data_IF_093063402987
#
_entry.id   IF_093063402987
#
_cell.length_a   1.000
_cell.length_b   1.000
_cell.length_c   1.000
_cell.angle_alpha   90.00
_cell.angle_beta   90.00
_cell.angle_gamma   90.00
#
_symmetry.space_group_name_H-M   'P 1'
#
loop_
_entity.id
_entity.type
_entity.pdbx_description
1 polymer ?
#
# COMPACT_ATOMS: atom_id res chain seq x y z
N UNK A 1 -0.28 -11.89 11.93
CA UNK A 1 0.17 -10.54 11.15
C UNK A 1 -0.11 -9.94 10.52
N UNK A 2 -0.78 -8.50 10.12
CA UNK A 2 -1.91 -8.18 9.01
C UNK A 2 -0.49 -7.92 8.04
N UNK A 3 -1.84 -7.59 6.74
CA UNK A 3 -0.44 -6.98 5.48
C UNK A 3 -1.07 -5.84 5.50
N UNK A 4 -0.47 -4.49 5.66
CA UNK A 4 -0.77 -3.46 4.53
C UNK A 4 -0.23 -3.33 3.44
N UNK A 5 -0.36 -3.00 2.24
CA UNK A 5 -0.37 -2.54 0.99
C UNK A 5 -0.63 -1.08 0.51
N UNK A 6 0.28 -0.14 -0.03
CA UNK A 6 0.62 0.54 -0.14
C UNK A 6 1.17 1.16 -1.54
N UNK A 7 0.51 2.17 -1.95
CA UNK A 7 0.82 2.94 -3.06
C UNK A 7 1.86 4.70 -2.63
N UNK A 8 2.76 4.57 -3.32
CA UNK A 8 3.61 6.12 -3.41
C UNK A 8 3.20 6.64 -4.50
N UNK A 9 2.82 7.70 -4.69
CA UNK A 9 2.35 8.56 -5.91
C UNK A 9 3.06 9.82 -5.32
N UNK A 10 3.77 10.61 -6.60
CA UNK A 10 3.94 12.40 -6.35
C UNK A 10 4.72 12.60 -7.53
N UNK A 11 5.22 13.87 -7.72
CA UNK A 11 5.59 14.49 -8.98
C UNK A 11 6.81 13.88 -8.73
N UNK A 12 8.26 14.10 -10.23
CA UNK A 12 9.31 13.73 -9.69
C UNK A 12 10.02 14.66 -8.65
N UNK A 13 10.98 14.32 -8.49
CA UNK A 13 12.00 15.32 -7.22
C UNK A 13 10.91 15.57 -6.22
N UNK A 14 9.84 14.76 -6.05
CA UNK A 14 8.72 15.18 -4.53
C UNK A 14 9.73 14.25 -3.40
N UNK A 15 10.36 13.20 -3.50
CA UNK A 15 11.22 12.60 -2.46
C UNK A 15 10.34 11.21 -2.37
N UNK A 16 9.82 10.74 -3.03
CA UNK A 16 9.15 9.35 -2.88
C UNK A 16 10.29 8.19 -2.69
N UNK A 17 11.35 7.86 -3.52
CA UNK A 17 12.69 7.29 -3.17
C UNK A 17 12.70 7.32 -1.82
N UNK A 18 13.44 8.47 -1.26
CA UNK A 18 13.92 9.46 -0.06
C UNK A 18 13.09 8.40 0.89
N UNK A 19 11.67 9.12 0.77
CA UNK A 19 11.05 8.42 1.85
C UNK A 19 10.83 6.74 2.42
N UNK A 20 10.72 6.62 1.08
CA UNK A 20 10.84 4.72 1.37
C UNK A 20 11.83 4.04 1.66
N UNK A 21 13.15 4.99 1.56
CA UNK A 21 14.33 4.43 1.67
C UNK A 21 14.57 4.88 3.18
N UNK A 22 14.03 6.31 3.45
CA UNK A 22 13.77 6.61 5.37
C UNK A 22 13.02 5.39 5.98
N UNK A 23 11.97 5.31 5.37
CA UNK A 23 11.30 4.12 6.32
C UNK A 23 11.95 2.63 6.62
N UNK A 24 12.59 2.12 5.26
CA UNK A 24 13.24 1.07 5.61
C UNK A 24 15.07 1.41 6.40
N UNK A 25 15.10 2.40 6.74
CA UNK A 25 16.11 2.92 7.30
C UNK A 25 15.94 2.87 8.92
N UNK A 26 14.46 3.50 8.73
CA UNK A 26 14.46 3.59 10.33
C UNK A 26 13.67 2.22 10.90
N UNK A 27 12.78 1.69 10.18
CA UNK A 27 12.46 0.38 10.45
C UNK A 27 13.72 -0.86 10.98
N UNK A 28 14.89 -0.90 10.34
CA UNK A 28 15.66 -1.47 10.77
C UNK A 28 15.88 -2.94 9.60
N UNK A 29 14.83 -2.34 8.27
CA UNK A 29 14.88 -3.27 7.17
C UNK A 29 15.78 -3.44 6.70
N UNK A 30 16.75 -2.66 6.45
CA UNK A 30 18.10 -2.49 5.61
C UNK A 30 19.26 -3.49 6.33
N UNK A 31 20.18 -4.35 5.55
CA UNK A 31 21.13 -4.96 6.09
C UNK A 31 22.10 -4.29 6.28
N UNK A 32 23.04 -4.30 6.74
CA UNK A 32 24.31 -3.40 7.30
C UNK A 32 25.58 -3.46 6.06
N UNK A 33 25.26 -4.72 5.62
CA UNK A 33 26.28 -4.51 4.74
C UNK A 33 25.77 -2.90 3.12
N UNK A 34 24.26 -2.94 3.28
CA UNK A 34 23.50 -2.04 1.89
C UNK A 34 23.78 -0.74 2.87
N UNK A 35 23.85 -0.90 4.30
CA UNK A 35 24.03 0.66 4.58
C UNK A 35 25.08 1.15 4.62
N UNK A 36 26.29 0.27 4.85
CA UNK A 36 27.89 0.69 4.13
C UNK A 36 28.42 0.98 3.23
N UNK A 37 27.50 0.42 2.05
CA UNK A 37 27.62 0.80 0.65
C UNK A 37 26.73 1.69 0.55
N UNK A 38 25.97 1.88 0.92
CA UNK A 38 25.30 3.57 0.52
C UNK A 38 26.22 4.82 1.67
N UNK A 39 26.43 4.39 2.79
CA UNK A 39 27.44 5.42 2.96
C UNK A 39 28.94 5.91 2.38
N UNK A 40 29.35 4.55 1.69
CA UNK A 40 30.39 4.51 0.82
C UNK A 40 30.01 5.75 -0.59
N UNK A 41 28.81 5.33 -0.94
CA UNK A 41 28.32 5.91 -2.08
C UNK A 41 28.01 7.12 -1.97
N UNK A 42 27.29 7.93 -1.03
CA UNK A 42 27.41 9.25 -0.33
C UNK A 42 28.31 10.00 -0.29
N UNK A 43 29.33 9.31 0.35
CA UNK A 43 30.70 10.15 0.56
C UNK A 43 31.35 10.15 -0.92
N UNK A 44 31.15 9.30 -1.77
CA UNK A 44 31.82 9.68 -3.16
C UNK A 44 31.48 10.60 -3.95
N UNK A 45 29.47 10.71 -3.48
CA UNK A 45 29.08 11.83 -4.47
C UNK A 45 28.96 13.23 -3.58
N UNK A 46 30.19 13.25 -2.39
CA UNK A 46 30.38 14.13 -1.75
C UNK A 46 29.47 15.40 -0.73
N UNK A 47 28.36 14.10 -0.23
CA UNK A 47 27.16 14.67 0.68
C UNK A 47 27.46 14.37 1.88
N UNK A 48 26.88 15.48 2.74
CA UNK A 48 27.07 15.31 4.16
C UNK A 48 25.76 14.36 4.77
N UNK A 49 25.25 13.80 4.25
CA UNK A 49 24.18 13.23 4.65
C UNK A 49 23.94 11.70 3.56
N UNK A 50 23.47 10.81 4.10
CA UNK A 50 22.86 9.21 3.92
C UNK A 50 22.02 9.65 2.78
N UNK A 51 22.91 9.32 1.58
CA UNK A 51 21.51 9.02 0.35
C UNK A 51 20.86 8.13 0.40
N UNK A 52 19.34 7.97 0.62
CA UNK A 52 18.41 6.94 0.99
C UNK A 52 17.51 6.70 -0.52
N UNK A 53 17.95 7.42 -1.13
CA UNK A 53 17.35 7.32 -2.80
C UNK A 53 17.62 6.36 -3.36
N UNK A 54 19.12 5.88 -3.16
CA UNK A 54 19.72 5.02 -4.32
C UNK A 54 19.25 3.42 -3.55
N UNK A 55 18.44 3.05 -2.78
CA UNK A 55 17.66 1.71 -2.11
C UNK A 55 17.12 1.42 -3.10
N UNK A 56 16.10 2.07 -3.54
CA UNK A 56 15.45 2.20 -4.34
C UNK A 56 15.31 2.06 -5.68
N UNK A 57 16.26 2.36 -6.29
CA UNK A 57 16.85 2.81 -7.83
C UNK A 57 17.02 1.38 -8.15
N UNK A 58 16.13 0.34 -8.60
CA UNK A 58 16.48 -0.78 -9.32
C UNK A 58 16.92 -1.35 -10.51
N UNK A 59 16.37 -0.46 -11.61
CA UNK A 59 17.26 -0.40 -13.05
C UNK A 59 18.34 0.20 -13.32
N UNK A 60 18.83 0.10 -14.32
CA UNK A 60 20.17 0.65 -14.54
C UNK A 60 19.42 2.16 -14.99
N UNK A 61 18.32 2.78 -16.37
CA UNK A 61 17.80 3.17 -17.05
C UNK A 61 17.30 4.40 -15.67
N UNK A 62 16.53 3.67 -14.42
CA UNK A 62 16.11 4.62 -13.52
C UNK A 62 17.37 5.30 -12.52
N UNK A 63 18.37 4.58 -12.55
CA UNK A 63 19.51 5.39 -11.73
C UNK A 63 20.33 6.53 -12.57
N UNK A 64 20.25 5.89 -14.10
CA UNK A 64 21.11 7.25 -15.00
C UNK A 64 19.77 8.13 -15.33
N UNK A 65 17.98 8.33 -15.25
CA UNK A 65 17.89 9.23 -15.29
C UNK A 65 17.67 10.02 -14.23
N UNK A 66 17.26 9.04 -13.13
CA UNK A 66 16.62 9.58 -11.66
C UNK A 66 15.56 9.61 -11.26
N UNK A 67 14.64 8.72 -12.47
CA UNK A 67 13.24 8.70 -12.33
C UNK A 67 12.57 6.90 -12.01
N UNK A 68 11.70 6.57 -11.27
CA UNK A 68 10.89 5.43 -11.34
C UNK A 68 10.47 4.91 -12.69
N UNK A 69 10.41 4.37 -13.53
CA UNK A 69 10.12 3.57 -14.44
C UNK A 69 9.09 2.70 -14.56
N UNK A 70 9.27 1.87 -13.58
CA UNK A 70 8.50 0.58 -13.35
C UNK A 70 7.54 0.58 -12.23
N UNK A 71 6.86 -0.32 -11.49
CA UNK A 71 6.40 -0.75 -10.42
C UNK A 71 7.48 -1.48 -9.63
N UNK A 72 8.00 -1.34 -8.46
CA UNK A 72 8.84 -1.91 -7.69
C UNK A 72 8.17 -2.36 -6.50
N UNK A 73 7.95 -3.54 -6.17
CA UNK A 73 7.29 -4.01 -4.72
C UNK A 73 8.57 -3.90 -3.50
N UNK A 74 8.54 -3.19 -2.51
CA UNK A 74 9.26 -2.84 -1.79
C UNK A 74 8.85 -3.26 0.03
N UNK A 75 9.30 -4.22 0.42
CA UNK A 75 9.00 -4.80 2.10
C UNK A 75 9.76 -4.43 2.84
N UNK A 76 9.05 -4.25 4.07
CA UNK A 76 9.20 -3.80 5.55
C UNK A 76 8.02 -4.35 6.77
N UNK A 77 8.80 -4.58 7.63
CA UNK A 77 8.03 -4.94 9.01
C UNK A 77 8.40 -4.18 10.01
N UNK A 78 6.64 -4.20 10.87
CA UNK A 78 7.45 -3.78 12.33
C UNK A 78 6.68 -5.12 13.20
N UNK A 79 6.83 -4.90 14.38
CA UNK A 79 6.64 -5.64 15.18
C UNK A 79 4.77 -6.03 15.26
N UNK A 80 4.12 -4.94 14.98
CA UNK A 80 2.59 -5.18 14.41
C UNK A 80 2.74 -5.96 13.00
N UNK A 81 2.88 -4.79 11.94
CA UNK A 81 2.53 -5.19 11.01
C UNK A 81 3.65 -4.98 9.74
N UNK A 82 3.36 -6.07 8.48
CA UNK A 82 3.68 -6.53 7.26
C UNK A 82 3.26 -5.02 6.29
N UNK A 83 4.15 -4.98 5.82
CA UNK A 83 4.21 -3.80 4.88
C UNK A 83 4.24 -4.45 3.40
N UNK A 84 3.93 -3.89 1.99
CA UNK A 84 4.34 -3.90 0.77
C UNK A 84 3.82 -2.67 -0.13
N UNK A 85 5.39 -1.60 -0.12
CA UNK A 85 5.28 -0.24 -0.68
C UNK A 85 4.97 -0.94 -2.46
N UNK A 86 4.24 -0.61 -3.37
CA UNK A 86 4.27 -0.39 -4.42
C UNK A 86 5.08 1.07 -4.64
N UNK A 87 6.46 1.24 -5.02
CA UNK A 87 6.64 2.30 -5.96
C UNK A 87 6.03 2.48 -6.84
N UNK A 88 5.91 3.85 -6.83
CA UNK A 88 5.09 4.23 -8.70
C UNK A 88 5.67 4.85 -9.25
N UNK A 89 5.99 5.14 -10.59
CA UNK A 89 6.29 6.24 -11.08
C UNK A 89 5.56 7.77 -10.99
N UNK A 90 6.73 8.31 -11.23
CA UNK A 90 6.01 10.14 -10.96
C UNK A 90 5.49 11.00 -11.74
N UNK A 91 6.44 10.26 -13.13
CA UNK A 91 6.40 10.94 -14.46
C UNK A 91 5.20 10.80 -15.41
N UNK A 92 4.41 11.60 -16.08
CA UNK A 92 2.72 11.39 -16.54
C UNK A 92 2.91 9.92 -17.54
N UNK A 93 4.11 10.04 -18.34
CA UNK A 93 3.80 8.80 -18.97
C UNK A 93 3.77 7.68 -18.88
N UNK A 94 3.97 7.33 -17.49
CA UNK A 94 4.28 6.03 -16.90
C UNK A 94 2.84 6.18 -15.61
N UNK A 95 2.00 6.68 -16.06
CA UNK A 95 0.42 6.81 -15.18
C UNK A 95 -0.04 5.49 -15.29
N UNK A 96 -0.03 4.14 -16.43
CA UNK A 96 -0.63 3.41 -16.61
C UNK A 96 0.02 2.27 -15.15
N UNK A 97 1.56 2.43 -15.24
CA UNK A 97 2.26 1.79 -14.41
C UNK A 97 1.74 1.91 -12.74
N UNK A 98 1.65 3.15 -12.72
CA UNK A 98 1.34 3.59 -11.01
C UNK A 98 -0.02 3.10 -11.09
N UNK A 99 -0.86 2.98 -12.20
CA UNK A 99 -2.66 2.55 -11.88
C UNK A 99 -2.37 1.16 -11.22
N UNK A 100 -1.34 0.33 -12.56
CA UNK A 100 -1.36 -1.24 -11.89
C UNK A 100 -0.43 -1.15 -10.78
N UNK A 101 0.38 -0.35 -10.19
CA UNK A 101 0.74 -0.41 -8.96
C UNK A 101 0.00 -0.26 -7.90
N UNK A 102 -1.13 0.68 -7.90
CA UNK A 102 -2.02 1.04 -6.97
C UNK A 102 -3.26 0.35 -6.15
N UNK A 103 -3.60 -0.40 -7.86
CA UNK A 103 -4.69 -1.24 -7.78
C UNK A 103 -5.20 -1.82 -6.31
N UNK A 104 -4.24 -2.72 -5.62
CA UNK A 104 -4.23 -3.35 -4.33
C UNK A 104 -4.24 -3.40 -3.33
N UNK A 105 -3.42 -1.31 -3.18
CA UNK A 105 -3.45 -0.84 -2.36
C UNK A 105 -4.56 -0.27 -1.51
N UNK A 106 -4.43 -0.52 0.16
CA UNK A 106 -5.39 0.16 1.12
C UNK A 106 -4.56 1.57 1.36
N UNK A 107 -3.48 2.15 1.29
CA UNK A 107 -3.42 3.40 1.70
C UNK A 107 -2.69 3.90 0.59
N UNK A 108 -2.76 5.12 0.14
CA UNK A 108 -2.23 5.71 -0.78
C UNK A 108 -1.51 7.28 -0.15
N UNK A 109 -0.24 7.27 -0.51
CA UNK A 109 0.87 8.36 -0.11
C UNK A 109 1.45 8.58 -1.27
N UNK A 110 0.79 10.12 -1.03
CA UNK A 110 0.81 11.09 -2.01
C UNK A 110 1.66 12.19 -1.74
N UNK A 111 2.89 12.68 -2.32
CA UNK A 111 3.64 13.25 -1.54
C UNK A 111 3.79 14.66 -2.51
N UNK A 112 3.97 15.93 -1.64
CA UNK A 112 3.77 16.71 -2.17
C UNK A 112 5.04 18.12 -1.15
N UNK A 113 5.80 18.37 -2.64
CA UNK A 113 7.27 19.74 -2.38
C UNK A 113 6.07 20.99 -2.13
N UNK A 114 6.88 20.93 -0.18
CA UNK A 114 6.45 22.06 0.44
C UNK A 114 6.87 23.42 -0.31
N UNK A 115 7.56 23.37 -1.36
CA UNK A 115 8.42 24.98 -1.95
C UNK A 115 7.53 25.21 -3.49
N UNK A 116 6.96 24.20 -4.08
CA UNK A 116 6.02 24.19 -4.77
C UNK A 116 4.56 24.21 -4.84
N UNK A 117 4.21 23.35 -3.75
CA UNK A 117 2.48 23.07 -3.19
C UNK A 117 1.84 22.35 -4.59
N UNK A 118 0.81 22.30 -4.98
CA UNK A 118 0.29 21.35 -5.91
C UNK A 118 0.58 21.89 -6.84
N UNK A 119 0.79 20.62 -7.60
CA UNK A 119 0.71 20.99 -9.02
C UNK A 119 -0.08 19.70 -9.34
N UNK A 120 -0.17 19.84 -11.22
CA UNK A 120 -1.08 19.27 -11.94
C UNK A 120 -1.07 17.24 -11.68
N UNK A 121 -0.01 16.56 -11.64
CA UNK A 121 0.60 15.75 -10.92
C UNK A 121 -0.23 15.37 -9.74
N UNK A 122 -0.40 16.33 -8.37
CA UNK A 122 -1.15 15.93 -7.36
C UNK A 122 -2.23 15.33 -7.73
N UNK A 123 -2.98 16.57 -8.03
CA UNK A 123 -4.58 16.57 -8.38
C UNK A 123 -4.72 15.22 -9.69
N UNK A 124 -3.87 14.71 -10.40
CA UNK A 124 -3.80 13.30 -10.95
C UNK A 124 -4.05 12.12 -10.61
N UNK A 125 -2.59 12.16 -9.21
CA UNK A 125 -2.87 11.01 -8.26
C UNK A 125 -4.21 10.99 -7.25
N UNK A 126 -4.37 12.02 -7.21
CA UNK A 126 -5.71 11.99 -6.31
C UNK A 126 -6.79 11.70 -6.68
N UNK A 127 -7.12 12.13 -7.80
CA UNK A 127 -8.08 11.06 -8.74
C UNK A 127 -8.31 9.95 -8.88
N UNK A 128 -7.02 9.47 -9.41
CA UNK A 128 -6.67 7.84 -9.62
C UNK A 128 -6.93 7.13 -7.87
N UNK A 129 -5.98 7.53 -6.94
CA UNK A 129 -6.43 6.90 -5.82
C UNK A 129 -8.09 6.98 -5.32
N UNK A 130 -8.74 7.95 -5.32
CA UNK A 130 -9.28 8.12 -5.63
C UNK A 130 -10.57 6.69 -6.29
N UNK A 131 -10.54 7.07 -8.16
CA UNK A 131 -10.98 5.66 -8.91
C UNK A 131 -11.15 4.50 -8.40
N UNK A 132 -9.52 4.52 -8.17
CA UNK A 132 -9.32 2.87 -7.67
C UNK A 132 -9.64 2.73 -6.37
N UNK A 133 -10.82 3.36 -5.60
CA UNK A 133 -11.43 3.39 -4.72
C UNK A 133 -10.29 2.56 -3.02
N UNK A 134 -9.39 3.32 -3.24
CA UNK A 134 -8.36 3.53 -2.17
C UNK A 134 -9.07 4.21 -0.90
N UNK A 135 -9.40 3.40 0.38
CA UNK A 135 -9.67 3.96 1.66
C UNK A 135 -9.02 4.81 2.40
N UNK A 136 -8.06 5.40 1.95
CA UNK A 136 -6.67 5.77 2.71
C UNK A 136 -6.00 6.63 1.89
N UNK A 137 -6.08 8.00 2.44
CA UNK A 137 -4.88 9.12 1.59
C UNK A 137 -4.69 9.31 2.65
N UNK A 138 -2.75 9.44 2.62
CA UNK A 138 -2.34 9.95 3.85
C UNK A 138 -1.28 11.24 2.47
N UNK A 139 -1.51 12.57 2.35
CA UNK A 139 -0.76 13.80 1.38
C UNK A 139 0.09 14.27 2.85
N UNK A 140 0.99 13.27 2.30
CA UNK A 140 2.94 13.98 3.07
C UNK A 140 3.18 15.60 2.29
N UNK A 141 3.25 16.36 3.15
CA UNK A 141 3.62 17.63 2.72
C UNK A 141 5.30 18.03 3.00
N UNK A 142 6.24 17.32 1.88
CA UNK A 142 7.51 16.64 2.28
C UNK A 142 8.62 17.80 1.80
N UNK A 143 10.03 17.82 2.30
CA UNK A 143 11.13 18.85 2.31
C UNK A 143 10.10 20.09 3.35
N UNK A 144 9.71 19.81 3.89
CA UNK A 144 9.35 20.73 5.08
C UNK A 144 11.03 21.80 5.92
N UNK A 145 11.87 21.05 6.03
CA UNK A 145 13.24 21.67 6.23
C UNK A 145 13.66 22.78 5.01
N UNK A 146 12.94 22.43 3.61
CA UNK A 146 13.75 23.71 2.69
C UNK A 146 12.50 25.00 2.55
N UNK A 147 11.67 24.80 3.79
CA UNK A 147 10.83 25.77 4.19
C UNK A 147 10.59 26.49 5.78
N UNK A 148 12.01 25.77 6.16
CA UNK A 148 12.30 26.01 7.69
C UNK A 148 11.13 25.59 8.76
N UNK A 149 10.48 24.83 8.23
CA UNK A 149 9.45 24.13 8.90
C UNK A 149 8.38 25.25 9.41
N UNK A 150 7.91 25.68 8.63
CA UNK A 150 6.78 26.67 8.82
C UNK A 150 5.79 26.21 8.83
N UNK A 151 4.99 26.75 9.75
CA UNK A 151 3.43 26.35 10.02
C UNK A 151 2.58 27.23 8.94
N UNK A 152 2.81 28.18 9.18
CA UNK A 152 1.79 28.85 7.67
C UNK A 152 1.87 28.68 6.34
N UNK A 153 3.37 28.05 6.28
CA UNK A 153 3.47 27.36 4.82
C UNK A 153 3.01 25.93 5.00
N UNK A 154 3.31 25.24 5.83
CA UNK A 154 1.92 23.74 5.93
C UNK A 154 0.22 23.98 5.52
N UNK A 155 -0.17 24.84 6.48
CA UNK A 155 -1.69 25.59 6.51
C UNK A 155 -2.08 25.95 5.31
N UNK A 156 -1.55 26.73 4.57
CA UNK A 156 -1.56 27.06 3.14
C UNK A 156 -1.63 26.66 1.86
N UNK A 157 -0.68 24.93 2.01
CA UNK A 157 -0.73 24.26 1.03
C UNK A 157 -1.97 23.04 1.80
N UNK A 158 -2.11 22.80 3.00
CA UNK A 158 -3.25 22.21 3.25
C UNK A 158 -4.47 22.78 3.30
N UNK A 159 -4.63 23.80 3.11
CA UNK A 159 -6.26 24.62 2.83
C UNK A 159 -6.12 24.37 1.58
N UNK A 160 -5.39 24.62 0.62
CA UNK A 160 -5.79 24.04 -0.73
C UNK A 160 -5.72 22.65 -1.65
N UNK A 161 -4.86 21.96 -0.36
CA UNK A 161 -5.28 20.59 -0.88
C UNK A 161 -6.47 20.13 -0.33
N UNK A 162 -7.09 20.36 0.50
CA UNK A 162 -8.44 20.57 1.02
C UNK A 162 -9.49 20.99 -0.21
N UNK A 163 -9.21 21.88 -0.41
CA UNK A 163 -10.05 22.07 -1.83
C UNK A 163 -10.00 20.88 -2.61
N UNK A 164 -9.11 20.74 -3.07
CA UNK A 164 -8.86 20.19 -4.58
C UNK A 164 -9.41 18.75 -3.65
N UNK A 165 -9.16 17.97 -2.49
CA UNK A 165 -10.05 16.98 -2.30
C UNK A 165 -11.41 16.47 -1.92
N UNK A 166 -11.88 17.98 -1.41
CA UNK A 166 -13.72 18.07 -1.67
C UNK A 166 -14.21 17.62 -2.78
N UNK A 167 -13.26 17.97 -3.80
CA UNK A 167 -14.15 17.29 -5.15
C UNK A 167 -13.65 16.59 -5.79
N UNK A 168 -12.63 16.07 -4.95
CA UNK A 168 -11.90 14.60 -5.78
C UNK A 168 -12.69 13.29 -4.91
N UNK A 169 -12.47 13.08 -4.27
CA UNK A 169 -12.73 12.14 -2.75
C UNK A 169 -14.07 11.34 -3.15
N UNK A 170 -14.17 10.25 -2.83
CA UNK A 170 -15.41 9.64 -3.07
C UNK A 170 -15.82 9.41 -1.46
N UNK A 171 -17.46 9.28 -1.40
CA UNK A 171 -17.48 8.83 0.26
C UNK A 171 -17.49 7.78 1.00
N UNK A 172 -16.75 8.17 1.90
CA UNK A 172 -16.12 6.77 2.74
C UNK A 172 -14.38 6.94 2.81
N UNK A 173 -13.95 7.69 1.79
CA UNK A 173 -12.53 7.97 1.76
C UNK A 173 -12.07 8.81 2.67
N UNK A 174 -11.11 8.22 3.60
CA UNK A 174 -10.34 9.18 4.28
C UNK A 174 -9.11 10.25 3.91
N UNK A 175 -8.84 10.87 4.56
CA UNK A 175 -7.37 11.67 4.04
C UNK A 175 -6.68 12.55 5.23
N UNK A 176 -5.45 12.40 5.19
CA UNK A 176 -5.12 13.01 6.52
C UNK A 176 -3.64 13.58 6.02
N UNK A 177 -3.40 15.22 6.46
CA UNK A 177 -2.06 15.95 6.03
C UNK A 177 -0.86 15.51 7.12
N UNK A 178 0.26 15.24 6.26
CA UNK A 178 0.98 15.57 7.30
C UNK A 178 2.13 15.83 6.88
N UNK A 179 3.16 17.31 7.71
CA UNK A 179 4.35 17.51 7.22
C UNK A 179 5.36 16.74 7.91
N UNK A 180 6.67 16.70 6.81
CA UNK A 180 7.76 15.75 7.03
C UNK A 180 8.80 16.26 6.26
N UNK A 181 9.59 15.72 6.40
CA UNK A 181 11.17 15.73 6.09
C UNK A 181 11.70 14.33 6.18
N UNK A 182 12.00 13.76 4.39
CA UNK A 182 11.80 12.53 3.93
C UNK A 182 13.25 12.18 4.39
N UNK A 183 13.89 13.60 4.05
CA UNK A 183 15.72 13.98 4.15
C UNK A 183 16.07 13.42 5.47
N UNK A 184 15.42 14.26 6.59
CA UNK A 184 15.87 13.85 8.07
C UNK A 184 15.17 13.24 8.72
N UNK A 185 14.19 12.70 8.51
CA UNK A 185 12.76 11.71 9.28
C UNK A 185 11.91 12.59 10.23
N UNK A 186 11.85 13.89 9.80
CA UNK A 186 11.26 14.61 11.19
C UNK A 186 9.42 13.89 10.25
N UNK A 187 8.78 13.71 11.74
CA UNK A 187 7.28 13.33 11.46
C UNK A 187 7.27 11.69 10.48
N UNK A 188 8.16 10.91 10.10
CA UNK A 188 8.11 9.69 10.00
C UNK A 188 7.98 8.46 10.49
N UNK A 189 8.66 8.25 11.44
CA UNK A 189 8.72 7.13 12.81
C UNK A 189 8.55 7.38 14.01
N UNK A 190 9.39 8.94 14.01
CA UNK A 190 9.28 9.92 15.52
C UNK A 190 9.00 11.40 15.29
N UNK A 191 8.31 11.85 16.50
CA UNK A 191 7.69 13.29 15.95
C UNK A 191 9.07 14.05 15.91
N UNK A 192 8.79 15.05 15.34
CA UNK A 192 9.40 16.34 14.70
C UNK A 192 9.95 17.37 15.79
N UNK A 193 11.04 17.41 16.76
CA UNK A 193 10.73 18.85 17.84
C UNK A 193 11.11 20.19 16.51
N UNK A 194 11.20 20.48 15.27
CA UNK A 194 11.04 21.55 14.33
C UNK A 194 9.87 22.02 14.28
N UNK A 195 8.88 20.65 14.82
CA UNK A 195 7.35 20.92 14.25
C UNK A 195 6.38 20.93 15.38
N UNK A 196 6.87 21.48 16.53
CA UNK A 196 5.96 21.44 17.39
C UNK A 196 4.67 21.61 17.84
N UNK A 197 4.55 22.46 16.60
CA UNK A 197 3.09 23.02 16.40
C UNK A 197 2.24 21.83 15.70
N UNK A 198 2.78 20.85 15.10
CA UNK A 198 2.03 19.89 14.31
C UNK A 198 1.41 18.45 15.58
N UNK A 199 0.73 18.53 16.11
CA UNK A 199 -0.17 17.48 16.60
C UNK A 199 -0.43 15.92 16.66
N UNK A 200 -0.44 16.05 15.17
CA UNK A 200 -0.88 14.68 14.27
C UNK A 200 0.32 13.60 14.61
N UNK A 201 -0.36 12.42 14.07
CA UNK A 201 0.55 11.18 14.52
C UNK A 201 1.93 11.70 13.39
N UNK A 202 2.46 10.80 13.68
CA UNK A 202 4.25 10.06 12.57
C UNK A 202 3.28 9.57 11.22
N UNK A 203 4.40 9.24 10.57
CA UNK A 203 3.55 8.55 9.13
C UNK A 203 3.68 7.34 9.91
N UNK A 204 4.73 6.62 9.79
CA UNK A 204 4.21 5.40 10.53
C UNK A 204 3.20 5.07 11.82
N UNK A 205 2.88 5.88 12.21
CA UNK A 205 1.70 5.66 13.40
C UNK A 205 0.25 5.90 12.69
N UNK A 206 0.24 6.65 11.58
CA UNK A 206 -0.98 6.59 10.60
C UNK A 206 -0.91 5.27 9.70
N UNK A 207 -0.54 4.78 9.43
CA UNK A 207 0.31 3.20 8.68
C UNK A 207 -0.36 2.13 10.06
N UNK A 208 0.64 2.10 10.93
CA UNK A 208 0.38 1.54 12.31
C UNK A 208 -1.54 1.17 12.65
N UNK A 209 -1.82 3.06 12.95
CA UNK A 209 -3.44 2.60 13.25
C UNK A 209 -4.51 2.40 12.19
N UNK A 210 -4.10 2.19 11.48
CA UNK A 210 -5.17 1.94 10.02
C UNK A 210 -5.67 0.48 10.14
N UNK A 211 -7.13 1.09 10.21
CA UNK A 211 -7.72 -0.37 9.91
C UNK A 211 -8.89 -0.74 9.00
N UNK A 212 -8.61 -1.79 8.31
CA UNK A 212 -9.44 -1.74 6.71
C UNK A 212 -10.01 -2.83 7.02
N UNK A 213 -9.85 -4.08 8.08
CA UNK A 213 -10.43 -5.32 7.43
C UNK A 213 -11.87 -5.52 8.11
N UNK A 214 -12.21 -4.62 9.32
CA UNK A 214 -13.78 -4.82 10.26
C UNK A 214 -15.08 -4.56 9.06
N UNK A 215 -14.59 -4.15 8.09
CA UNK A 215 -16.21 -4.06 7.45
C UNK A 215 -16.26 -4.91 5.97
N UNK A 216 -15.08 -5.58 5.41
CA UNK A 216 -15.34 -6.39 4.96
C UNK A 216 -15.64 -8.13 5.00
N UNK A 217 -15.70 -8.25 6.42
CA UNK A 217 -16.10 -9.33 6.77
C UNK A 217 -17.53 -9.41 7.16
N UNK A 218 -18.26 -8.11 7.30
CA UNK A 218 -19.43 -8.10 7.57
C UNK A 218 -20.51 -7.68 6.12
N UNK A 219 -19.87 -7.45 5.21
CA UNK A 219 -20.37 -7.32 3.68
C UNK A 219 -21.15 -8.94 3.20
N UNK A 220 -22.17 -9.07 2.40
CA UNK A 220 -21.71 -9.68 1.92
C UNK A 220 -21.36 -10.99 1.26
N UNK A 221 -21.38 -11.97 1.66
CA UNK A 221 -20.14 -13.33 1.11
C UNK A 221 -19.78 -13.22 -0.48
N UNK A 222 -18.40 -13.31 -1.02
CA UNK A 222 -18.23 -13.35 -2.08
C UNK A 222 -16.55 -14.06 -1.96
N UNK A 223 -16.63 -14.95 -3.27
CA UNK A 223 -15.61 -16.50 -3.14
C UNK A 223 -15.16 -16.19 -4.57
N UNK A 224 -14.59 -15.08 -5.46
CA UNK A 224 -14.01 -15.50 -6.58
C UNK A 224 -13.27 -17.02 -6.61
N UNK A 225 -13.93 -17.65 -7.58
CA UNK A 225 -12.54 -19.01 -7.90
C UNK A 225 -11.74 -18.71 -8.78
N UNK A 226 -10.32 -18.97 -8.64
CA UNK A 226 -9.19 -18.49 -9.45
C UNK A 226 -8.56 -19.77 -9.70
N UNK A 227 -9.04 -20.81 -9.18
CA UNK A 227 -8.17 -22.32 -9.78
C UNK A 227 -9.04 -23.05 -9.00
N UNK A 228 -9.64 -24.56 -10.03
CA UNK A 228 -10.04 -25.74 -9.49
C UNK A 228 -8.78 -26.69 -9.45
N UNK A 229 -8.53 -27.01 -7.81
CA UNK A 229 -7.49 -28.13 -7.41
C UNK A 229 -8.51 -29.51 -7.87
N UNK A 230 -7.48 -30.48 -9.38
CA UNK A 230 -8.05 -31.82 -9.09
C UNK A 230 -6.55 -32.08 -9.16
N UNK A 231 -6.37 -33.02 -7.95
CA UNK A 231 -4.74 -33.96 -7.95
C UNK A 231 -5.25 -34.72 -9.02
N UNK A 232 -4.27 -35.31 -9.37
CA UNK A 232 -4.26 -36.66 -10.63
C UNK A 232 -3.43 -37.79 -9.90
N UNK A 233 -3.95 -37.69 -8.70
CA UNK A 233 -3.75 -38.84 -7.78
C UNK A 233 -4.46 -40.41 -7.59
N UNK A 234 -4.47 -41.65 -7.01
CA UNK A 234 -5.19 -42.52 -6.93
C UNK A 234 -6.18 -42.12 -5.67
N UNK A 235 -4.89 -41.55 -5.01
CA UNK A 235 -5.50 -41.16 -3.50
C UNK A 235 -6.68 -40.23 -3.31
N UNK A 236 -7.22 -39.29 -4.40
CA UNK A 236 -7.49 -38.44 -4.40
C UNK A 236 -8.72 -38.03 -5.65
N UNK A 237 -8.76 -39.27 -6.29
CA UNK A 237 -9.65 -39.01 -7.90
C UNK A 237 -11.06 -38.22 -7.40
N UNK A 238 -11.72 -38.37 -6.71
CA UNK A 238 -12.71 -37.54 -6.70
C UNK A 238 -13.19 -36.61 -5.91
N UNK A 239 -11.41 -35.87 -5.74
CA UNK A 239 -11.36 -34.43 -5.04
C UNK A 239 -11.24 -33.43 -6.08
N UNK A 240 -12.31 -32.37 -5.75
CA UNK A 240 -12.26 -31.39 -6.20
C UNK A 240 -12.48 -29.85 -5.71
N UNK A 241 -11.57 -29.42 -5.66
CA UNK A 241 -11.41 -27.81 -4.55
C UNK A 241 -11.39 -26.95 -5.42
N UNK A 242 -11.98 -26.05 -4.94
CA UNK A 242 -12.34 -24.23 -5.62
C UNK A 242 -11.19 -23.49 -4.99
N UNK A 243 -10.25 -23.27 -5.59
CA UNK A 243 -9.16 -22.34 -4.95
C UNK A 243 -9.44 -20.86 -4.48
N UNK A 244 -9.16 -19.71 -4.04
CA UNK A 244 -9.83 -18.17 -4.37
C UNK A 244 -9.24 -17.72 -2.83
N UNK A 245 -9.34 -16.28 -3.31
CA UNK A 245 -9.50 -15.23 -2.00
C UNK A 245 -10.57 -14.72 -1.78
N UNK A 246 -11.26 -14.99 -0.85
CA UNK A 246 -12.87 -14.17 -0.17
C UNK A 246 -12.23 -12.90 -0.48
N UNK A 247 -13.31 -12.27 -1.52
CA UNK A 247 -13.46 -10.73 -1.66
C UNK A 247 -13.95 -10.15 -0.17
N UNK A 248 -15.22 -10.24 0.05
CA UNK A 248 -16.03 -10.31 1.31
C UNK A 248 -16.80 -11.33 2.13
N UNK A 249 -16.97 -10.57 3.20
CA UNK A 249 -17.95 -11.63 4.22
C UNK A 249 -17.03 -12.86 4.79
N UNK A 250 -17.88 -13.80 5.29
CA UNK A 250 -17.54 -15.05 6.17
C UNK A 250 -18.25 -16.06 5.73
N UNK A 251 -17.32 -17.05 5.10
CA UNK A 251 -17.94 -18.52 4.93
C UNK A 251 -17.57 -19.84 5.73
N UNK A 252 -19.07 -20.15 5.98
CA UNK A 252 -18.37 -21.06 7.30
C UNK A 252 -18.81 -22.92 6.65
N UNK A 253 -18.35 -23.88 7.19
CA UNK A 253 -18.61 -25.08 7.24
C UNK A 253 -19.99 -25.12 7.22
N UNK A 254 -20.88 -26.06 6.02
CA UNK A 254 -22.32 -25.99 6.24
C UNK A 254 -23.40 -24.79 5.63
N UNK A 255 -22.64 -23.60 4.84
CA UNK A 255 -23.41 -23.26 4.35
C UNK A 255 -23.83 -22.94 3.16
N UNK A 256 -24.94 -22.61 2.89
CA UNK A 256 -25.48 -22.67 1.49
C UNK A 256 -24.62 -21.84 0.94
N UNK A 257 -24.28 -21.86 -0.57
CA UNK A 257 -23.79 -21.05 -1.44
C UNK A 257 -24.44 -20.84 -3.01
N UNK A 258 -24.75 -19.83 -3.75
CA UNK A 258 -25.26 -20.04 -4.86
C UNK A 258 -23.93 -19.65 -5.99
N UNK A 259 -23.88 -20.56 -6.57
CA UNK A 259 -22.81 -20.67 -7.94
C UNK A 259 -23.58 -19.33 -9.07
N UNK A 260 -22.15 -18.73 -9.29
CA UNK A 260 -22.47 -17.60 -10.29
C UNK A 260 -22.16 -17.67 -11.72
N UNK A 261 -22.42 -17.24 -12.53
CA UNK A 261 -23.91 -17.17 -13.26
C UNK A 261 -24.98 -18.03 -13.16
N UNK A 262 -24.53 -19.72 -12.98
CA UNK A 262 -25.15 -20.07 -13.37
C UNK A 262 -26.62 -20.16 -12.47
N UNK A 263 -26.53 -20.13 -11.04
CA UNK A 263 -26.89 -19.95 -10.07
C UNK A 263 -27.94 -21.22 -9.19
N UNK A 264 -26.71 -22.18 -9.02
CA UNK A 264 -26.75 -23.06 -9.13
C UNK A 264 -26.49 -23.59 -7.38
N UNK A 265 -26.67 -24.19 -6.70
CA UNK A 265 -26.80 -23.97 -4.91
C UNK A 265 -26.15 -25.14 -4.59
N UNK A 266 -25.21 -24.95 -3.85
CA UNK A 266 -24.87 -26.47 -2.88
C UNK A 266 -24.37 -25.90 -1.68
N UNK A 267 -23.91 -26.77 -0.86
CA UNK A 267 -23.38 -26.36 0.52
C UNK A 267 -22.18 -26.76 0.64
N UNK A 268 -21.52 -25.78 1.45
CA UNK A 268 -19.55 -25.86 1.64
C UNK A 268 -19.67 -27.25 2.61
N UNK A 269 -18.58 -27.95 1.95
CA UNK A 269 -18.52 -29.45 2.63
C UNK A 269 -16.98 -29.11 3.75
N UNK A 270 -15.89 -28.54 3.04
CA UNK A 270 -14.84 -28.30 3.76
C UNK A 270 -14.11 -26.89 3.50
N UNK A 271 -13.64 -26.28 4.05
CA UNK A 271 -12.87 -25.30 4.20
C UNK A 271 -11.27 -25.49 4.40
N UNK A 272 -10.31 -25.23 3.57
CA UNK A 272 -8.93 -25.52 3.67
C UNK A 272 -8.04 -24.76 3.33
N UNK A 273 -6.67 -24.47 3.90
CA UNK A 273 -6.13 -22.80 3.84
C UNK A 273 -4.93 -24.39 4.40
N UNK A 274 -3.79 -24.36 3.43
CA UNK A 274 -2.46 -24.90 3.21
C UNK A 274 -3.03 -26.08 3.77
N UNK A 275 -2.47 -26.83 4.96
CA UNK A 275 -2.61 -28.17 5.70
C UNK A 275 -3.43 -28.59 6.30
N UNK A 276 -4.29 -27.09 7.06
CA UNK A 276 -5.12 -26.95 8.15
C UNK A 276 -7.03 -26.84 7.43
N UNK A 277 -7.85 -27.71 7.95
CA UNK A 277 -9.05 -27.81 7.73
C UNK A 277 -9.77 -26.54 8.98
N UNK A 278 -10.53 -25.98 8.58
CA UNK A 278 -10.95 -24.54 9.21
C UNK A 278 -12.45 -24.38 9.61
N UNK A 279 -13.48 -24.17 10.49
CA UNK A 279 -14.88 -24.09 10.47
C UNK A 279 -14.91 -23.20 9.62
N UNK A 280 -14.24 -21.97 9.85
CA UNK A 280 -15.19 -20.93 9.25
C UNK A 280 -13.41 -20.23 8.45
N UNK A 281 -13.81 -19.31 7.27
CA UNK A 281 -13.00 -18.65 6.97
C UNK A 281 -13.63 -16.85 6.30
N UNK A 282 -12.94 -15.96 6.38
CA UNK A 282 -13.05 -14.32 6.35
C UNK A 282 -12.64 -13.92 5.29
N UNK A 283 -13.33 -12.55 4.91
CA UNK A 283 -12.60 -11.50 4.00
C UNK A 283 -10.73 -11.44 3.91
N UNK A 284 -10.73 -11.91 3.10
CA UNK A 284 -8.94 -11.49 2.35
C UNK A 284 -8.51 -12.65 2.58
N UNK A 285 -8.57 -13.54 3.47
CA UNK A 285 -7.77 -15.03 3.17
C UNK A 285 -8.20 -15.87 1.80
N UNK A 286 -6.96 -16.52 1.65
CA UNK A 286 -6.72 -17.87 0.53
C UNK A 286 -6.94 -18.93 0.94
N UNK A 287 -8.24 -19.66 0.54
CA UNK A 287 -8.48 -21.03 0.81
C UNK A 287 -8.72 -21.62 -0.23
N UNK A 288 -9.27 -23.22 -0.01
CA UNK A 288 -9.53 -24.28 -0.95
C UNK A 288 -10.74 -24.70 -0.68
N UNK A 289 -11.93 -24.35 -1.07
CA UNK A 289 -13.36 -25.02 -0.37
C UNK A 289 -13.98 -26.18 -1.34
N UNK A 290 -14.26 -27.00 -0.93
CA UNK A 290 -15.06 -28.36 -1.49
C UNK A 290 -16.97 -27.81 -1.76
N UNK A 291 -17.27 -28.60 -2.45
CA UNK A 291 -18.75 -28.61 -2.53
C UNK A 291 -19.28 -30.04 -1.99
N UNK A 292 -20.27 -29.72 -1.34
CA UNK A 292 -21.08 -31.56 -1.48
C UNK A 292 -21.26 -31.60 -2.34
N UNK A 293 -21.87 -31.20 -3.60
CA UNK A 293 -22.15 -31.67 -4.94
C UNK A 293 -21.18 -31.24 -5.81
N UNK A 294 -20.61 -32.37 -7.03
CA UNK A 294 -19.94 -31.40 -8.42
C UNK A 294 -20.99 -30.84 -8.91
N UNK A 295 -20.00 -29.52 -8.99
CA UNK A 295 -20.42 -28.31 -9.96
C UNK A 295 -19.49 -28.12 -10.54
N UNK A 296 -19.81 -27.87 -12.06
CA UNK A 296 -18.74 -27.20 -12.91
C UNK A 296 -18.69 -25.86 -12.74
N UNK A 297 -17.75 -25.21 -12.28
CA UNK A 297 -17.59 -23.83 -12.29
C UNK A 297 -16.37 -23.26 -13.14
#
# INVERSE_FOLDING_TARGET
MDILRIATAGSVDDGKSTLIGRLLYETNSITKDKIEALESASKRKGLNFLDLSLLTDGLIAEREQGITIDVANIYFSTPTRKYIIADTPGHIEYTRNMVTGASNAKVSLILVDARQGIVEQTARHLSIASLLRIPKVIICVNKMDLVQYEESKFNEIQHKLSELVSKTTFKGQTVSYLPISSLFGQNITKKAVEMPWFNGNTLLGELETFEFAETLAQAPARFPVQFVVRPMTEAYHDYRGYAGKISSGTFKVGDEIRVLPTGQTSIIATIEKFENSLEQAIAGESIVMTLSNDIDI
#
